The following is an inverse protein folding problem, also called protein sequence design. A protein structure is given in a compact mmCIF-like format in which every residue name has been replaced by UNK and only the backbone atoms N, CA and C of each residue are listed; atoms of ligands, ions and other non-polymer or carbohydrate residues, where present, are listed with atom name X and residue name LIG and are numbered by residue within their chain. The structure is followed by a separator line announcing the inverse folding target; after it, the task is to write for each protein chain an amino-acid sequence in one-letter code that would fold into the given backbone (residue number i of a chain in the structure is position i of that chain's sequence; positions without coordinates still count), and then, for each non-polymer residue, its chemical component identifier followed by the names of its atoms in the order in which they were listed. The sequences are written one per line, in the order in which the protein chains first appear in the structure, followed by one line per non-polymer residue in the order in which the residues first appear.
data_IF_781024773861
#
_entry.id   IF_781024773861
#
_cell.length_a   1.000
_cell.length_b   1.000
_cell.length_c   1.000
_cell.angle_alpha   90.00
_cell.angle_beta   90.00
_cell.angle_gamma   90.00
#
_symmetry.space_group_name_H-M   'P 1'
#
loop_
_entity.id
_entity.type
_entity.pdbx_description
1 polymer ?
#
# COMPACT_ATOMS: atom_id res chain seq x y z
N UNK A 1 4.54 51.89 1.02
CA UNK A 1 3.26 51.21 0.51
C UNK A 1 3.74 50.25 -0.71
N UNK A 2 3.49 50.46 -2.03
CA UNK A 2 4.04 49.92 -3.31
C UNK A 2 5.33 49.47 -3.29
N UNK A 3 6.59 50.36 -2.95
CA UNK A 3 7.71 49.03 -2.60
C UNK A 3 7.91 48.42 -2.21
N UNK A 4 7.16 48.71 -0.85
CA UNK A 4 7.08 47.42 0.36
C UNK A 4 6.46 46.51 -0.35
N UNK A 5 5.52 46.36 -0.97
CA UNK A 5 5.16 45.17 -1.35
C UNK A 5 5.40 44.44 -2.37
N UNK A 6 6.25 45.75 -3.37
CA UNK A 6 6.71 44.81 -4.33
C UNK A 6 8.54 43.90 -3.61
N UNK A 7 8.60 44.15 -2.84
CA UNK A 7 9.76 43.67 -1.97
C UNK A 7 9.23 42.43 -1.52
N UNK A 8 8.15 42.45 -0.76
CA UNK A 8 7.31 41.73 0.09
C UNK A 8 7.27 40.35 -1.28
N UNK A 9 6.72 40.62 -2.16
CA UNK A 9 6.34 39.91 -3.09
C UNK A 9 7.39 39.00 -4.54
N UNK A 10 8.46 40.21 -4.09
CA UNK A 10 9.96 39.53 -4.93
C UNK A 10 10.40 37.99 -4.09
N UNK A 11 10.28 37.97 -2.07
CA UNK A 11 10.65 37.23 -1.22
C UNK A 11 9.41 35.77 -1.26
N UNK A 12 8.35 36.17 -1.71
CA UNK A 12 7.38 35.11 -1.92
C UNK A 12 7.71 34.31 -2.95
N UNK A 13 8.20 35.23 -4.11
CA UNK A 13 8.38 34.67 -5.77
C UNK A 13 9.90 33.76 -5.28
N UNK A 14 10.53 33.98 -4.63
CA UNK A 14 11.94 33.47 -3.77
C UNK A 14 11.90 32.20 -3.33
N UNK A 15 11.13 32.33 -2.10
CA UNK A 15 10.45 31.57 -1.31
C UNK A 15 9.44 30.22 -1.83
N UNK A 16 8.76 30.78 -2.88
CA UNK A 16 8.26 29.32 -3.54
C UNK A 16 9.30 28.68 -5.15
N UNK A 17 9.70 29.66 -5.61
CA UNK A 17 11.02 28.98 -6.48
C UNK A 17 11.86 27.83 -5.59
N UNK A 18 11.98 27.81 -4.25
CA UNK A 18 12.74 27.64 -3.75
C UNK A 18 12.40 26.14 -3.24
N UNK A 19 10.48 25.71 -2.79
CA UNK A 19 9.57 25.24 -2.61
C UNK A 19 9.24 24.49 -3.77
N UNK A 20 9.07 25.03 -5.17
CA UNK A 20 8.84 24.14 -6.58
C UNK A 20 10.17 23.09 -6.87
N UNK A 21 11.28 24.03 -6.71
CA UNK A 21 12.44 23.08 -6.91
C UNK A 21 12.57 21.64 -5.84
N UNK A 22 12.21 22.10 -4.84
CA UNK A 22 12.69 21.00 -3.83
C UNK A 22 11.33 19.82 -4.39
N UNK A 23 10.26 20.65 -4.82
CA UNK A 23 9.36 19.69 -4.71
C UNK A 23 9.27 18.40 -6.14
N UNK A 24 9.69 19.02 -7.14
CA UNK A 24 10.17 18.49 -8.05
C UNK A 24 11.44 16.96 -8.00
N UNK A 25 12.00 17.79 -7.45
CA UNK A 25 13.40 16.63 -7.19
C UNK A 25 12.84 15.32 -6.03
N UNK A 26 12.42 15.81 -5.16
CA UNK A 26 11.43 14.80 -4.27
C UNK A 26 10.12 14.16 -4.81
N UNK A 27 9.94 15.17 -5.86
CA UNK A 27 8.24 13.94 -6.26
C UNK A 27 9.07 13.00 -7.05
N UNK A 28 9.94 13.07 -8.23
CA UNK A 28 10.60 12.62 -9.12
C UNK A 28 11.75 11.33 -7.95
N UNK A 29 12.48 11.65 -7.47
CA UNK A 29 12.42 10.14 -6.24
C UNK A 29 11.56 9.32 -5.42
N UNK A 30 10.19 10.16 -5.05
CA UNK A 30 9.38 9.37 -4.58
C UNK A 30 8.72 8.25 -5.49
N UNK A 31 8.61 8.96 -6.72
CA UNK A 31 7.93 8.29 -7.43
C UNK A 31 8.93 7.32 -8.76
N UNK A 32 10.04 6.86 -8.45
CA UNK A 32 10.95 6.08 -8.54
C UNK A 32 10.79 4.97 -7.53
N UNK A 33 11.17 5.14 -6.04
CA UNK A 33 10.82 4.50 -5.22
C UNK A 33 9.55 3.98 -5.06
N UNK A 34 8.31 4.40 -5.43
CA UNK A 34 6.34 3.56 -5.46
C UNK A 34 6.90 2.56 -6.64
N UNK A 35 7.49 3.14 -7.60
CA UNK A 35 7.41 2.36 -9.05
C UNK A 35 8.46 0.85 -8.85
N UNK A 36 9.22 1.12 -8.28
CA UNK A 36 10.09 -0.03 -7.83
C UNK A 36 9.28 -1.20 -6.93
N UNK A 37 8.60 -0.66 -5.71
CA UNK A 37 7.85 -1.32 -4.88
C UNK A 37 6.69 -1.96 -5.82
N UNK A 38 5.95 -1.43 -6.75
CA UNK A 38 4.82 -1.91 -7.81
C UNK A 38 4.96 -2.93 -8.11
N UNK A 39 6.54 -3.19 -8.52
CA UNK A 39 7.11 -4.60 -9.42
C UNK A 39 7.07 -5.78 -8.71
N UNK A 40 7.03 -5.56 -7.10
CA UNK A 40 7.04 -6.32 -6.28
C UNK A 40 5.80 -7.02 -5.84
N UNK A 41 4.39 -5.99 -6.28
CA UNK A 41 3.57 -5.94 -5.67
C UNK A 41 2.70 -6.49 -7.12
N UNK A 42 3.15 -7.49 -7.97
CA UNK A 42 2.33 -8.14 -9.19
C UNK A 42 2.13 -6.93 -10.39
N UNK A 43 2.63 -5.87 -10.13
CA UNK A 43 2.77 -4.55 -11.06
C UNK A 43 3.81 -4.02 -11.89
N UNK A 44 4.76 -5.51 -12.73
CA UNK A 44 5.53 -4.99 -13.25
C UNK A 44 6.15 -3.92 -14.55
N UNK A 45 4.70 -4.11 -15.21
CA UNK A 45 4.84 -3.24 -16.38
C UNK A 45 3.75 -1.93 -15.74
N UNK A 46 3.59 -1.16 -14.47
CA UNK A 46 2.88 -0.10 -14.13
C UNK A 46 3.92 0.86 -13.83
N UNK A 47 4.14 2.11 -13.80
CA UNK A 47 4.46 3.53 -13.40
C UNK A 47 3.38 4.45 -12.74
N UNK A 48 4.26 4.64 -11.83
CA UNK A 48 3.45 5.81 -11.04
C UNK A 48 4.65 7.20 -11.63
N UNK A 49 3.88 8.20 -11.47
CA UNK A 49 4.36 9.92 -11.80
C UNK A 49 3.71 10.72 -10.92
N UNK A 50 4.71 11.68 -9.98
CA UNK A 50 4.02 12.48 -9.53
C UNK A 50 4.24 13.54 -10.08
N UNK A 51 3.76 14.34 -10.74
CA UNK A 51 3.06 15.70 -12.03
C UNK A 51 3.82 17.17 -10.70
N UNK A 52 4.48 17.91 -11.42
CA UNK A 52 4.21 19.43 -10.21
C UNK A 52 4.09 19.82 -11.53
N UNK A 53 3.34 20.90 -11.40
CA UNK A 53 2.49 22.33 -12.52
C UNK A 53 2.82 23.09 -11.50
N UNK A 54 3.62 24.26 -11.69
CA UNK A 54 4.12 25.51 -11.51
C UNK A 54 3.65 26.44 -11.95
N UNK A 55 2.64 27.29 -11.44
CA UNK A 55 2.09 28.61 -11.95
C UNK A 55 2.50 29.75 -12.16
N UNK A 56 1.71 30.47 -12.95
CA UNK A 56 2.43 31.79 -13.49
C UNK A 56 3.21 32.62 -11.88
N UNK A 57 4.92 33.03 -12.02
CA UNK A 57 5.25 33.49 -10.96
C UNK A 57 5.21 35.05 -10.87
N UNK A 58 4.86 35.70 -11.83
CA UNK A 58 4.60 37.40 -12.08
C UNK A 58 3.15 37.24 -11.21
N UNK A 59 2.20 36.57 -11.42
CA UNK A 59 0.99 36.37 -11.02
C UNK A 59 0.44 36.34 -9.82
N UNK A 60 0.50 37.21 -8.61
CA UNK A 60 0.21 36.53 -6.69
C UNK A 60 -1.03 35.61 -7.03
N UNK A 61 -1.90 35.52 -7.83
CA UNK A 61 -3.11 34.81 -7.87
C UNK A 61 -3.03 33.51 -8.55
N UNK A 62 -1.52 32.82 -8.69
CA UNK A 62 -1.14 32.21 -9.01
C UNK A 62 -0.07 31.28 -7.42
N UNK A 63 -0.05 31.99 -6.32
CA UNK A 63 -0.04 31.83 -5.41
C UNK A 63 -1.06 31.34 -3.86
N UNK A 64 -0.75 30.30 -3.46
CA UNK A 64 -1.68 30.19 -2.76
C UNK A 64 -1.01 29.64 -1.23
N UNK A 65 -1.65 29.09 -0.42
CA UNK A 65 -1.19 29.14 1.23
C UNK A 65 -0.28 27.79 0.86
N UNK A 66 -0.29 26.93 0.37
CA UNK A 66 0.76 25.96 -0.21
C UNK A 66 1.72 26.44 -1.60
N UNK A 67 1.65 27.18 -1.74
CA UNK A 67 2.72 27.84 -2.90
C UNK A 67 2.22 27.93 -3.94
N UNK A 68 2.86 27.54 -5.28
CA UNK A 68 2.64 27.77 -6.58
C UNK A 68 2.16 26.49 -7.21
N UNK A 69 2.56 25.64 -7.07
CA UNK A 69 2.74 24.08 -7.19
C UNK A 69 1.16 23.54 -7.01
N UNK A 70 0.56 22.85 -8.44
CA UNK A 70 -0.08 21.92 -8.28
C UNK A 70 0.33 20.36 -8.30
N UNK A 71 -0.14 19.32 -7.35
CA UNK A 71 0.75 18.59 -7.44
C UNK A 71 -0.26 17.14 -7.81
N UNK A 72 0.06 16.62 -8.86
CA UNK A 72 -0.93 15.38 -9.35
C UNK A 72 -0.09 13.98 -9.23
N UNK A 73 -0.85 13.30 -8.31
CA UNK A 73 -0.20 11.22 -8.51
C UNK A 73 -1.06 10.89 -9.98
N UNK A 74 0.15 10.10 -10.63
CA UNK A 74 -1.10 9.98 -12.15
C UNK A 74 0.03 8.24 -12.06
N UNK A 75 -0.94 7.78 -12.85
CA UNK A 75 -0.59 6.10 -12.69
C UNK A 75 -0.88 5.41 -14.27
N UNK A 76 0.01 4.33 -14.20
CA UNK A 76 -0.61 3.20 -15.51
C UNK A 76 -0.24 1.74 -14.94
N UNK A 77 -1.22 1.17 -15.74
CA UNK A 77 -1.10 -0.10 -15.02
C UNK A 77 -0.30 -0.89 -16.06
N UNK A 78 0.16 -0.24 -17.42
CA UNK A 78 0.32 -0.93 -18.88
C UNK A 78 1.56 -0.37 -19.05
N UNK A 79 2.86 -0.78 -19.68
CA UNK A 79 4.35 -0.18 -20.19
C UNK A 79 4.03 1.34 -20.64
N UNK A 80 3.13 0.75 -21.76
CA UNK A 80 2.74 1.95 -23.12
C UNK A 80 1.18 2.48 -22.88
N UNK A 81 0.85 2.57 -21.54
CA UNK A 81 -0.72 2.83 -21.13
C UNK A 81 0.11 4.61 -20.92
N UNK A 82 -1.37 5.29 -20.44
CA UNK A 82 -1.28 6.71 -20.72
C UNK A 82 -1.00 6.70 -18.86
N UNK A 83 -0.38 7.67 -18.71
CA UNK A 83 -0.65 8.28 -17.30
C UNK A 83 -1.54 8.94 -16.64
N UNK A 84 -2.62 8.68 -16.17
CA UNK A 84 -3.96 9.28 -15.37
C UNK A 84 -3.95 9.29 -14.17
N UNK A 85 -4.79 10.47 -13.95
CA UNK A 85 -4.77 10.50 -12.16
C UNK A 85 -5.29 9.03 -11.59
N UNK A 86 -4.97 8.54 -10.67
CA UNK A 86 -4.82 7.68 -9.62
C UNK A 86 -6.54 7.01 -9.46
N UNK A 87 -7.20 8.27 -9.48
CA UNK A 87 -8.98 7.53 -9.59
C UNK A 87 -9.82 7.35 -10.50
N UNK A 88 -8.59 7.49 -11.55
CA UNK A 88 -9.47 7.15 -13.18
C UNK A 88 -8.41 6.17 -13.96
N UNK A 89 -7.60 5.62 -13.44
CA UNK A 89 -6.86 4.67 -13.69
C UNK A 89 -6.65 3.35 -13.16
N UNK A 90 -7.12 2.94 -12.48
CA UNK A 90 -7.21 1.52 -11.64
C UNK A 90 -8.30 1.16 -11.39
N UNK A 91 -8.35 -0.58 -11.16
CA UNK A 91 -9.01 -0.93 -10.45
C UNK A 91 -8.90 -1.08 -8.96
N UNK A 92 -9.95 -1.36 -8.50
CA UNK A 92 -10.06 -1.39 -6.79
C UNK A 92 -9.20 -1.91 -6.30
N UNK A 93 -8.51 -3.50 -6.32
CA UNK A 93 -7.38 -4.20 -6.37
C UNK A 93 -6.41 -3.22 -6.49
N UNK A 94 -6.15 -3.07 -7.86
CA UNK A 94 -4.77 -2.11 -8.40
C UNK A 94 -4.92 -0.69 -7.45
N UNK A 95 -5.50 -0.49 -7.10
CA UNK A 95 -5.32 0.92 -6.57
C UNK A 95 -4.65 0.73 -4.69
N UNK A 96 -5.59 -0.76 -4.30
CA UNK A 96 -5.80 -0.83 -2.84
C UNK A 96 -3.95 -1.13 -3.13
N UNK A 97 -3.09 -1.88 -4.06
CA UNK A 97 -1.87 -2.36 -4.00
C UNK A 97 -0.97 -1.07 -4.54
N UNK A 98 -1.13 0.28 -5.33
CA UNK A 98 -0.81 1.51 -5.01
C UNK A 98 -0.47 2.26 -3.97
N UNK A 99 -1.37 1.98 -3.51
CA UNK A 99 -1.61 2.49 -2.19
C UNK A 99 -0.92 2.23 -0.79
N UNK A 100 -0.88 0.69 -1.07
CA UNK A 100 0.38 -0.13 -0.22
C UNK A 100 1.96 0.38 -0.73
N UNK A 101 1.88 0.39 -1.85
CA UNK A 101 3.34 1.24 -2.17
C UNK A 101 3.60 2.26 -1.66
N UNK A 102 2.90 3.20 -1.94
CA UNK A 102 3.14 4.43 -0.95
C UNK A 102 3.28 4.32 0.15
N UNK A 103 2.57 3.73 1.31
CA UNK A 103 2.59 3.61 2.18
C UNK A 103 3.58 2.99 2.52
N UNK A 104 4.02 1.84 1.70
CA UNK A 104 5.62 1.56 2.82
C UNK A 104 6.45 2.21 2.54
N UNK A 105 6.84 2.96 0.94
CA UNK A 105 7.79 3.92 1.03
C UNK A 105 7.82 5.31 2.41
N UNK A 106 6.62 5.51 2.42
CA UNK A 106 6.45 6.69 3.45
C UNK A 106 6.81 6.13 5.12
N UNK A 107 6.04 5.40 5.23
CA UNK A 107 6.27 4.66 6.47
C UNK A 107 7.59 4.64 7.41
N UNK A 108 8.85 4.68 6.65
CA UNK A 108 9.93 4.99 7.48
C UNK A 108 9.68 6.81 7.91
N UNK A 109 8.71 7.47 7.33
CA UNK A 109 9.15 8.78 7.62
C UNK A 109 7.96 9.99 8.72
N UNK A 110 6.49 8.94 8.11
CA UNK A 110 5.13 9.28 9.18
C UNK A 110 4.35 8.33 9.07
N UNK A 111 4.63 7.43 9.97
CA UNK A 111 3.54 6.07 10.15
C UNK A 111 1.97 6.28 10.61
N UNK A 112 1.23 6.33 10.25
CA UNK A 112 -0.58 6.69 10.53
C UNK A 112 -0.61 5.37 11.66
N UNK A 113 -1.06 5.87 12.18
CA UNK A 113 -1.99 4.82 13.36
C UNK A 113 -2.37 3.94 13.05
N UNK A 114 -3.46 2.94 12.02
CA UNK A 114 -4.26 2.64 11.38
C UNK A 114 -4.67 2.54 10.03
N UNK A 115 -4.10 0.96 9.36
CA UNK A 115 -4.08 1.25 8.10
C UNK A 115 -5.26 0.42 7.91
N UNK A 116 -6.57 0.24 6.88
CA UNK A 116 -7.04 -0.86 7.00
C UNK A 116 -6.95 -0.89 5.09
N UNK A 117 -7.23 -1.89 4.53
CA UNK A 117 -7.08 -2.89 3.16
C UNK A 117 -7.91 -4.12 2.88
N UNK A 118 -8.52 -3.52 1.72
CA UNK A 118 -9.57 -4.24 1.54
C UNK A 118 -8.95 -4.77 -0.19
N UNK A 119 -9.15 -5.61 -0.49
CA UNK A 119 -9.10 -6.34 -1.82
C UNK A 119 -7.87 -5.96 -2.42
N UNK A 120 -6.80 -5.83 -1.03
CA UNK A 120 -5.39 -5.67 -1.81
C UNK A 120 -4.75 -6.68 -2.52
N UNK A 121 -5.36 -8.02 -2.00
CA UNK A 121 -4.86 -9.48 -2.79
C UNK A 121 -5.95 -9.78 -3.86
N UNK A 122 -6.60 -8.96 -4.42
CA UNK A 122 -7.44 -8.83 -5.24
C UNK A 122 -6.53 -9.06 -6.49
N UNK A 123 -6.70 -10.41 -7.83
CA UNK A 123 -6.29 -10.69 -9.17
C UNK A 123 -4.91 -11.04 -8.92
N UNK A 124 -4.37 -11.06 -7.76
CA UNK A 124 -3.25 -11.59 -7.19
C UNK A 124 -3.15 -13.61 -6.72
N UNK A 125 -2.02 -13.96 -6.87
CA UNK A 125 -1.95 -15.41 -6.90
C UNK A 125 -0.41 -16.16 -6.35
N UNK A 126 0.06 -16.86 -6.44
CA UNK A 126 1.23 -17.39 -6.44
C UNK A 126 2.38 -16.64 -5.58
N UNK A 127 3.46 -16.33 -6.14
CA UNK A 127 4.57 -15.57 -5.67
C UNK A 127 4.10 -14.16 -5.15
N UNK A 128 3.02 -13.58 -6.14
CA UNK A 128 2.68 -11.94 -5.82
C UNK A 128 1.94 -12.28 -4.73
N UNK A 129 1.05 -12.93 -4.18
CA UNK A 129 0.40 -13.14 -2.72
C UNK A 129 0.95 -12.98 -1.97
N UNK A 130 2.49 -13.94 -2.12
CA UNK A 130 3.36 -13.75 -0.53
C UNK A 130 3.99 -12.32 -0.32
N UNK A 131 4.47 -11.92 -1.71
CA UNK A 131 5.13 -10.72 -1.67
C UNK A 131 4.37 -9.42 -1.20
N UNK A 132 3.09 -9.66 -1.05
CA UNK A 132 1.57 -8.61 -1.04
C UNK A 132 1.97 -9.01 0.94
N UNK A 133 1.58 -9.87 1.12
CA UNK A 133 1.97 -10.24 2.27
C UNK A 133 3.03 -9.81 3.24
N UNK A 134 4.21 -9.95 2.37
CA UNK A 134 5.39 -9.21 3.56
C UNK A 134 5.55 -7.54 3.23
N UNK A 135 4.91 -7.12 2.74
CA UNK A 135 5.03 -5.33 2.39
C UNK A 135 3.72 -4.99 3.40
N UNK A 136 2.68 -5.89 3.74
CA UNK A 136 1.22 -5.94 4.74
C UNK A 136 2.06 -6.03 6.24
N UNK A 137 3.18 -7.01 6.27
CA UNK A 137 3.76 -7.35 7.23
C UNK A 137 5.41 -6.13 7.89
N UNK A 138 5.85 -5.68 6.87
CA UNK A 138 6.58 -4.37 6.60
C UNK A 138 5.85 -3.13 7.05
N UNK A 139 5.01 -2.88 6.25
CA UNK A 139 4.34 -1.83 7.36
C UNK A 139 3.72 -1.87 8.24
N UNK A 140 3.06 -2.69 9.02
CA UNK A 140 2.78 -3.59 10.12
C UNK A 140 4.01 -3.06 10.98
N UNK A 141 5.19 -3.50 11.03
CA UNK A 141 6.33 -2.59 12.06
C UNK A 141 6.02 -1.63 12.55
N UNK A 142 5.42 -0.18 11.89
CA UNK A 142 5.65 0.79 12.61
C UNK A 142 3.77 1.61 11.97
N UNK A 143 2.89 0.60 12.30
CA UNK A 143 1.27 0.76 12.02
C UNK A 143 0.57 -0.49 12.48
N UNK A 144 -0.50 -0.04 12.81
CA UNK A 144 -2.01 -1.22 13.05
C UNK A 144 -2.33 -1.28 11.33
N UNK A 145 -1.71 -2.83 11.32
CA UNK A 145 -2.99 -3.10 10.09
C UNK A 145 -3.61 -4.18 9.47
N UNK A 146 -5.21 -3.66 9.46
CA UNK A 146 -5.84 -4.78 9.20
C UNK A 146 -6.37 -5.51 7.79
N UNK A 147 -6.36 -6.49 7.50
CA UNK A 147 -6.62 -6.69 6.15
C UNK A 147 -7.78 -7.93 6.21
N UNK A 148 -8.81 -8.18 4.93
CA UNK A 148 -9.07 -8.89 4.94
C UNK A 148 -8.76 -9.34 3.48
N UNK A 149 -8.60 -11.30 3.58
CA UNK A 149 -8.27 -11.91 3.00
C UNK A 149 -8.51 -13.25 2.70
N UNK A 150 -8.68 -13.54 1.45
CA UNK A 150 -8.85 -14.77 0.96
C UNK A 150 -7.41 -16.08 0.59
N UNK A 151 -6.62 -15.46 0.83
CA UNK A 151 -5.29 -16.30 0.59
C UNK A 151 -4.48 -16.78 1.85
N UNK A 152 -4.31 -17.67 1.79
CA UNK A 152 -3.41 -18.21 2.37
C UNK A 152 -2.02 -17.67 2.69
N UNK A 153 -1.69 -17.36 1.37
CA UNK A 153 0.06 -16.67 1.35
C UNK A 153 0.29 -14.92 2.06
N UNK A 154 -1.83 -14.74 2.13
CA UNK A 154 -1.54 -13.14 2.64
C UNK A 154 -1.54 -13.47 4.19
N UNK A 155 -2.32 -14.28 4.75
CA UNK A 155 -2.98 -14.58 5.99
C UNK A 155 -1.58 -15.37 6.83
N UNK A 156 -0.31 -15.97 5.81
CA UNK A 156 0.12 -16.25 6.90
C UNK A 156 1.33 -15.41 7.50
N UNK A 157 1.27 -14.14 6.40
CA UNK A 157 2.70 -13.02 7.44
C UNK A 157 1.31 -12.23 8.78
N UNK A 158 0.09 -12.59 8.67
CA UNK A 158 -0.54 -11.92 10.15
C UNK A 158 0.30 -11.94 11.07
N UNK A 159 0.42 -10.68 12.20
CA UNK A 159 0.53 -11.08 13.93
C UNK A 159 -0.69 -11.71 14.53
N UNK A 160 -1.22 -11.26 14.16
CA UNK A 160 -3.11 -11.99 14.79
C UNK A 160 -3.58 -12.43 13.66
N UNK A 161 -4.00 -13.81 13.82
CA UNK A 161 -5.03 -14.05 12.66
C UNK A 161 -6.79 -14.30 12.96
N UNK A 162 -7.47 -13.46 12.53
CA UNK A 162 -8.95 -13.86 12.76
C UNK A 162 -9.63 -14.70 11.82
N UNK A 163 -10.79 -15.56 12.21
CA UNK A 163 -11.53 -15.97 11.22
C UNK A 163 -12.76 -15.70 11.37
N UNK A 164 -13.29 -15.55 10.36
CA UNK A 164 -14.94 -15.07 10.15
C UNK A 164 -15.42 -16.52 9.60
N UNK A 165 -16.78 -16.78 10.81
CA UNK A 165 -17.55 -18.02 10.38
C UNK A 165 -18.97 -17.81 10.43
N UNK A 166 -19.48 -18.24 9.65
CA UNK A 166 -21.22 -18.29 10.01
C UNK A 166 -21.70 -19.56 11.08
N UNK A 167 -22.17 -18.31 11.97
CA UNK A 167 -23.25 -19.78 12.85
C UNK A 167 -24.39 -20.04 12.19
N UNK A 168 -24.91 -21.30 11.91
CA UNK A 168 -26.17 -21.28 11.14
C UNK A 168 -27.04 -22.02 12.48
N UNK A 169 -26.87 -21.71 13.47
CA UNK A 169 -27.42 -22.34 14.94
C UNK A 169 -28.60 -21.61 15.05
N UNK A 170 -29.63 -20.65 14.34
CA UNK A 170 -30.61 -19.98 14.26
C UNK A 170 -31.34 -19.54 13.11
N UNK A 171 -32.67 -19.04 13.18
CA UNK A 171 -33.20 -18.40 12.15
C UNK A 171 -32.64 -17.03 11.17
N UNK A 172 -31.71 -16.49 12.07
CA UNK A 172 -30.94 -15.26 11.30
C UNK A 172 -29.38 -15.85 11.48
N UNK A 173 -28.81 -15.61 10.39
CA UNK A 173 -27.91 -15.80 10.22
C UNK A 173 -26.20 -14.95 11.02
N UNK A 174 -25.82 -15.06 11.75
CA UNK A 174 -24.97 -14.50 12.75
C UNK A 174 -23.76 -14.85 12.52
N UNK A 175 -22.52 -13.83 12.21
CA UNK A 175 -21.00 -14.09 12.16
C UNK A 175 -20.55 -13.79 12.88
N UNK A 176 -19.94 -15.22 13.63
CA UNK A 176 -18.47 -15.12 14.70
C UNK A 176 -17.54 -15.20 14.42
N UNK A 177 -16.49 -14.14 14.92
CA UNK A 177 -15.25 -14.31 14.85
C UNK A 177 -14.23 -14.93 15.68
N UNK A 178 -13.44 -15.24 15.57
CA UNK A 178 -12.23 -16.26 16.47
C UNK A 178 -11.04 -15.72 16.32
N UNK A 179 -9.87 -15.81 17.25
CA UNK A 179 -8.49 -15.54 17.34
C UNK A 179 -8.30 -16.94 17.14
N UNK A 180 -7.58 -17.13 15.51
CA UNK A 180 -6.56 -18.71 15.72
C UNK A 180 -4.93 -18.62 15.73
N UNK A 181 -4.51 -19.15 16.27
CA UNK A 181 -2.79 -19.84 16.83
C UNK A 181 -2.73 -21.20 16.49
N UNK A 182 -1.28 -21.52 16.99
CA UNK A 182 -0.62 -22.58 16.99
C UNK A 182 -1.64 -23.68 15.58
N UNK A 183 -2.22 -25.14 16.14
CA UNK A 183 -2.43 -25.80 15.19
C UNK A 183 -3.65 -25.46 14.66
N UNK A 184 -4.66 -24.83 15.19
CA UNK A 184 -5.57 -23.98 14.56
C UNK A 184 -5.47 -22.84 13.05
N UNK A 185 -4.20 -22.33 13.83
CA UNK A 185 -3.93 -21.84 12.60
C UNK A 185 -3.36 -22.05 11.31
N UNK A 186 -2.96 -23.32 11.62
CA UNK A 186 -2.38 -24.01 10.36
C UNK A 186 -3.90 -24.83 9.70
N UNK A 187 -4.31 -25.39 10.81
CA UNK A 187 -5.48 -25.90 9.85
C UNK A 187 -6.22 -24.78 8.68
N UNK A 188 -6.22 -23.63 9.96
CA UNK A 188 -6.70 -22.49 8.50
C UNK A 188 -6.19 -22.18 7.35
N UNK A 189 -4.76 -22.12 7.78
CA UNK A 189 -4.34 -22.09 6.69
C UNK A 189 -4.00 -23.36 5.41
N UNK A 190 -4.15 -24.56 5.83
CA UNK A 190 -4.42 -25.27 4.83
C UNK A 190 -6.06 -25.50 4.48
N UNK A 191 -6.77 -25.16 5.33
CA UNK A 191 -8.31 -24.69 4.29
C UNK A 191 -8.18 -23.35 3.81
N UNK A 192 -7.29 -22.51 3.90
CA UNK A 192 -7.40 -21.29 2.67
C UNK A 192 -6.06 -22.42 1.47
N UNK A 193 -5.59 -22.89 1.46
CA UNK A 193 -4.67 -23.39 0.51
C UNK A 193 -5.69 -24.22 -0.34
N UNK A 194 -6.58 -25.31 0.14
CA UNK A 194 -6.88 -26.23 -0.76
C UNK A 194 -8.33 -26.77 -0.27
N UNK A 195 -9.02 -26.28 0.67
CA UNK A 195 -10.44 -26.16 0.83
C UNK A 195 -10.40 -27.76 2.24
N UNK A 196 -9.37 -28.24 2.70
CA UNK A 196 -9.06 -29.18 2.99
C UNK A 196 -8.08 -29.31 4.48
N UNK A 197 -9.03 -28.65 5.65
CA UNK A 197 -8.47 -28.13 6.58
C UNK A 197 -8.28 -29.57 7.86
N UNK A 198 -8.34 -30.72 7.50
CA UNK A 198 -8.37 -31.92 8.02
C UNK A 198 -7.29 -33.02 7.37
N UNK A 199 -6.70 -32.60 5.80
CA UNK A 199 -5.85 -32.75 4.94
C UNK A 199 -4.11 -33.12 5.97
N UNK A 200 -3.58 -34.71 6.20
CA UNK A 200 -2.13 -34.32 5.97
C UNK A 200 -1.15 -33.48 5.18
N UNK A 201 -1.49 -34.00 4.07
CA UNK A 201 -0.84 -33.19 2.99
C UNK A 201 -1.14 -31.55 2.91
N UNK A 202 -2.03 -31.11 3.33
CA UNK A 202 -2.32 -29.94 3.48
C UNK A 202 -2.29 -29.11 4.02
N UNK A 203 -2.14 -29.46 5.50
CA UNK A 203 -1.35 -28.86 6.90
C UNK A 203 0.02 -29.48 6.92
N UNK A 204 0.04 -30.07 6.37
CA UNK A 204 2.42 -29.77 5.96
C UNK A 204 2.43 -28.77 5.05
N UNK A 205 2.02 -28.67 4.03
CA UNK A 205 2.00 -27.19 3.04
C UNK A 205 1.91 -26.14 4.08
N UNK A 206 0.70 -25.77 4.99
CA UNK A 206 0.34 -25.07 5.56
C UNK A 206 1.56 -24.48 6.59
N UNK A 207 2.49 -25.85 7.34
CA UNK A 207 3.32 -25.65 7.91
C UNK A 207 4.69 -24.94 7.50
N UNK A 208 4.95 -25.40 6.07
CA UNK A 208 6.18 -25.32 5.51
C UNK A 208 6.15 -23.57 5.02
N UNK A 209 4.65 -22.72 4.82
CA UNK A 209 4.51 -21.70 4.50
C UNK A 209 4.77 -20.98 5.73
N UNK A 210 4.25 -21.31 7.03
CA UNK A 210 4.21 -20.38 8.14
C UNK A 210 5.77 -20.64 8.94
N UNK A 211 6.28 -21.63 8.39
CA UNK A 211 7.91 -21.75 9.00
C UNK A 211 8.94 -20.48 7.66
N UNK A 212 8.31 -20.95 6.68
CA UNK A 212 8.99 -19.61 5.44
C UNK A 212 8.78 -18.43 5.65
N UNK A 213 7.41 -17.76 6.31
CA UNK A 213 7.24 -16.88 7.08
C UNK A 213 7.92 -16.52 8.31
N UNK A 214 8.19 -17.25 9.02
CA UNK A 214 8.73 -16.88 10.20
C UNK A 214 10.31 -16.70 9.90
N UNK A 215 10.41 -17.67 9.32
CA UNK A 215 12.31 -17.45 8.60
C UNK A 215 12.08 -15.87 8.53
N UNK A 216 11.45 -15.50 7.15
CA UNK A 216 11.73 -14.50 6.73
C UNK A 216 11.17 -13.25 7.78
N UNK A 217 10.76 -12.93 8.77
CA UNK A 217 10.11 -12.42 8.92
C UNK A 217 11.16 -12.02 10.42
N UNK A 218 12.25 -12.79 10.70
CA UNK A 218 13.67 -12.42 11.74
C UNK A 218 14.70 -12.41 10.63
N UNK A 219 14.90 -12.76 9.74
CA UNK A 219 15.64 -11.73 8.42
C UNK A 219 15.44 -10.35 8.17
N UNK A 220 13.92 -9.79 8.40
CA UNK A 220 13.54 -7.95 8.52
C UNK A 220 13.42 -7.16 9.99
N UNK A 221 14.16 -8.39 10.76
CA UNK A 221 13.82 -8.03 12.21
C UNK A 221 15.23 -7.68 12.27
N UNK A 222 15.88 -8.33 12.03
CA UNK A 222 17.72 -8.69 12.78
C UNK A 222 18.31 -7.85 11.83
#
# INVERSE_FOLDING_TARGET
MEVENAAVFKELQKSAKKLSASRIKFAAKLGIEITKELMHLAMPNSKIEIAVTTGNEEEISSFGIDGIDEIMFTFTSHKDGKLLPLNKSASGGELSRVMLAIEVVLAANSPIGTYIFDEVDSGVGGKAAIEVGKRLALLSQNSQVLVVTHLAQVASWADSHLVVAKNESGSVTQSNISLVGGEDRKREIARLLSGQEDSATAQQHAGELLDLVAAARKEMIG
#
